data_IF_196872226405
#
_entry.id   IF_196872226405
#
_cell.length_a   1.000
_cell.length_b   1.000
_cell.length_c   1.000
_cell.angle_alpha   90.00
_cell.angle_beta   90.00
_cell.angle_gamma   90.00
#
_symmetry.space_group_name_H-M   'P 1'
#
loop_
_entity.id
_entity.type
_entity.pdbx_description
1 polymer ?
#
# COMPACT_ATOMS: atom_id res chain seq x y z
N UNK A 1 12.17 1.23 -10.83
CA UNK A 1 10.78 0.54 -10.75
C UNK A 1 10.14 0.83 -9.85
N UNK A 2 8.52 1.02 -10.63
CA UNK A 2 7.23 1.41 -9.58
C UNK A 2 6.67 -0.39 -9.71
N UNK A 3 6.01 -0.77 -8.53
CA UNK A 3 5.09 -1.94 -8.68
C UNK A 3 4.19 -1.60 -7.71
N UNK A 4 3.17 -2.04 -8.89
CA UNK A 4 1.33 -1.62 -8.17
C UNK A 4 0.80 -2.83 -7.03
N UNK A 5 0.98 -3.16 -6.35
CA UNK A 5 0.49 -3.68 -4.97
C UNK A 5 -1.23 -3.65 -4.51
N UNK A 6 -2.00 -4.09 -5.68
CA UNK A 6 -3.71 -3.86 -5.41
C UNK A 6 -4.30 -4.69 -4.40
N UNK A 7 -3.94 -5.70 -3.88
CA UNK A 7 -4.33 -6.72 -2.72
C UNK A 7 -3.48 -7.89 -3.16
N UNK A 8 -3.94 -8.76 -2.08
CA UNK A 8 -3.34 -10.25 -1.66
C UNK A 8 -2.23 -10.43 -1.32
N UNK A 9 -1.34 -11.14 -1.23
CA UNK A 9 -0.20 -11.60 -0.19
C UNK A 9 1.09 -10.65 -0.90
N UNK A 10 1.95 -10.25 -0.03
CA UNK A 10 2.97 -9.25 -0.35
C UNK A 10 4.18 -10.52 -0.86
N UNK A 11 4.27 -11.36 -0.32
CA UNK A 11 5.05 -12.42 -1.00
C UNK A 11 5.12 -12.50 -2.47
N UNK A 12 3.38 -12.01 -2.95
CA UNK A 12 3.13 -12.98 -4.34
C UNK A 12 4.14 -11.89 -5.05
N UNK A 13 4.38 -10.66 -4.86
CA UNK A 13 5.05 -9.53 -5.85
C UNK A 13 6.60 -9.69 -5.47
N UNK A 14 7.11 -10.33 -4.27
CA UNK A 14 8.55 -10.37 -4.18
C UNK A 14 9.17 -10.85 -5.60
N UNK A 15 8.79 -11.74 -6.24
CA UNK A 15 9.19 -12.30 -7.51
C UNK A 15 9.69 -11.29 -8.23
N UNK A 16 8.42 -9.99 -8.79
CA UNK A 16 8.91 -9.37 -9.54
C UNK A 16 10.13 -7.95 -9.25
N UNK A 17 10.16 -7.98 -8.21
CA UNK A 17 11.02 -7.46 -7.39
C UNK A 17 12.90 -7.65 -7.99
N UNK A 18 12.55 -8.90 -7.37
CA UNK A 18 13.98 -9.74 -7.26
C UNK A 18 14.52 -9.98 -8.92
N UNK A 19 13.33 -10.43 -9.62
CA UNK A 19 13.48 -10.28 -10.94
C UNK A 19 14.05 -8.94 -11.66
N UNK A 20 13.68 -7.98 -10.98
CA UNK A 20 14.23 -6.45 -11.24
C UNK A 20 15.82 -6.62 -11.05
N UNK A 21 16.02 -6.53 -9.62
CA UNK A 21 17.09 -6.34 -9.00
C UNK A 21 18.45 -7.61 -9.92
N UNK A 22 17.71 -8.77 -10.20
CA UNK A 22 18.77 -9.77 -10.87
C UNK A 22 18.80 -9.22 -12.24
N UNK A 23 18.27 -8.52 -13.04
CA UNK A 23 18.14 -7.49 -14.11
C UNK A 23 19.52 -7.22 -14.49
N UNK A 24 18.94 -5.71 -13.06
CA UNK A 24 20.19 -4.96 -12.73
C UNK A 24 21.90 -5.29 -12.60
N UNK A 25 21.86 -6.13 -12.12
CA UNK A 25 23.25 -6.65 -11.96
C UNK A 25 23.74 -7.27 -13.15
N UNK A 26 22.87 -8.52 -13.72
CA UNK A 26 22.96 -8.90 -15.06
C UNK A 26 23.35 -7.68 -16.02
N UNK A 27 22.87 -6.61 -15.65
CA UNK A 27 23.23 -5.05 -16.78
C UNK A 27 24.56 -4.51 -16.58
N UNK A 28 24.76 -4.81 -15.23
CA UNK A 28 26.04 -3.71 -14.82
C UNK A 28 25.93 -2.90 -14.06
N UNK A 29 24.42 -3.29 -13.71
CA UNK A 29 23.71 -1.30 -12.46
C UNK A 29 24.03 -2.10 -11.40
N UNK A 30 24.25 -1.38 -10.34
CA UNK A 30 24.23 -1.47 -8.88
C UNK A 30 23.07 -1.46 -8.43
N UNK A 31 22.16 -3.13 -7.49
CA UNK A 31 20.78 -2.50 -7.42
C UNK A 31 20.19 -1.95 -6.16
N UNK A 32 20.84 -1.56 -5.44
CA UNK A 32 21.28 -0.94 -4.40
C UNK A 32 21.14 0.57 -4.68
N UNK A 33 21.67 1.19 -5.72
CA UNK A 33 21.32 2.52 -6.34
C UNK A 33 20.13 2.52 -6.98
N UNK A 34 19.45 1.51 -7.44
CA UNK A 34 18.05 1.75 -8.57
C UNK A 34 17.32 1.89 -7.31
N UNK A 35 16.32 2.90 -6.82
CA UNK A 35 15.15 2.67 -6.51
C UNK A 35 14.46 1.79 -6.71
N UNK A 36 13.08 0.84 -5.92
CA UNK A 36 11.98 0.55 -5.92
C UNK A 36 11.16 1.44 -5.06
N UNK A 37 9.38 1.56 -5.64
CA UNK A 37 8.84 2.55 -5.31
C UNK A 37 7.62 1.22 -5.46
N UNK A 38 7.24 1.13 -4.56
CA UNK A 38 5.36 0.55 -4.37
C UNK A 38 4.47 1.59 -4.77
N UNK A 39 3.38 1.14 -4.97
CA UNK A 39 2.15 1.52 -5.06
C UNK A 39 0.79 0.80 -4.86
N UNK A 40 -0.18 1.24 -4.19
CA UNK A 40 -1.18 1.08 -3.88
C UNK A 40 -2.37 1.45 -3.26
N UNK A 41 -3.26 0.69 -2.79
CA UNK A 41 -4.65 1.13 -2.62
C UNK A 41 -4.56 1.74 -1.00
N UNK A 42 -4.71 2.76 -0.01
CA UNK A 42 -4.58 3.50 1.18
C UNK A 42 -5.68 4.06 1.72
N UNK A 43 -6.11 3.64 2.27
CA UNK A 43 -7.15 4.62 3.18
C UNK A 43 -7.12 4.71 4.82
N UNK A 44 -6.98 5.49 5.83
CA UNK A 44 -6.69 5.16 7.00
C UNK A 44 -8.09 6.31 7.68
N UNK A 45 -8.41 5.87 8.74
CA UNK A 45 -9.27 5.98 9.66
C UNK A 45 -8.94 5.58 11.22
N UNK A 46 -9.48 6.24 11.94
CA UNK A 46 -9.40 5.69 13.47
C UNK A 46 -9.66 4.38 13.95
N UNK A 47 -10.27 3.50 13.11
CA UNK A 47 -10.28 2.31 13.16
C UNK A 47 -10.51 1.76 11.93
N UNK A 48 -9.67 -0.09 12.51
CA UNK A 48 -9.44 -1.03 11.18
C UNK A 48 -10.87 -1.13 10.39
N UNK A 49 -11.87 -1.27 10.98
CA UNK A 49 -13.35 -1.68 10.83
C UNK A 49 -13.72 -0.25 10.42
N UNK A 50 -13.98 0.83 10.37
CA UNK A 50 -14.18 1.84 10.34
C UNK A 50 -13.52 2.20 8.41
N UNK A 51 -12.27 2.04 8.32
CA UNK A 51 -11.37 2.04 7.67
C UNK A 51 -11.93 1.44 6.60
N UNK A 52 -11.78 -0.09 6.33
CA UNK A 52 -12.61 -0.96 5.84
C UNK A 52 -14.02 -0.94 5.00
N UNK A 53 -14.95 0.08 6.20
CA UNK A 53 -16.39 0.01 5.89
C UNK A 53 -16.13 1.46 5.19
N UNK A 54 -15.18 2.22 4.87
CA UNK A 54 -15.72 3.40 4.40
C UNK A 54 -15.33 3.46 3.03
N UNK A 55 -14.15 2.43 2.82
CA UNK A 55 -13.21 2.30 1.86
C UNK A 55 -14.01 1.39 0.87
N UNK A 56 -14.36 0.60 1.01
CA UNK A 56 -15.38 -0.53 0.38
C UNK A 56 -15.89 0.05 -0.95
N UNK A 57 -17.22 1.01 -1.12
CA UNK A 57 -17.77 0.87 -1.60
C UNK A 57 -17.47 1.71 -2.76
N UNK A 58 -15.96 2.33 -2.31
CA UNK A 58 -15.57 3.26 -3.64
C UNK A 58 -14.36 2.16 -3.92
N UNK A 59 -13.84 1.57 -3.32
CA UNK A 59 -12.67 0.49 -3.89
C UNK A 59 -13.78 -0.26 -4.87
N UNK A 60 -14.96 -0.85 -4.13
CA UNK A 60 -15.61 -1.44 -5.50
C UNK A 60 -16.54 -1.03 -6.52
N UNK A 61 -16.88 -0.25 -6.60
CA UNK A 61 -16.94 1.30 -7.71
C UNK A 61 -16.21 0.77 -9.01
N UNK A 62 -15.00 1.39 -8.00
CA UNK A 62 -13.47 1.95 -9.03
C UNK A 62 -13.62 0.22 -9.64
N UNK A 63 -13.61 -0.79 -9.16
CA UNK A 63 -13.82 -2.51 -10.00
C UNK A 63 -14.80 -2.54 -10.91
N UNK A 64 -15.60 -2.25 -10.54
CA UNK A 64 -16.81 -2.57 -11.78
C UNK A 64 -16.67 -1.45 -12.56
N UNK A 65 -16.58 -0.10 -12.56
CA UNK A 65 -16.24 0.81 -13.96
C UNK A 65 -15.22 -0.23 -14.52
N UNK A 66 -13.79 -0.49 -13.67
CA UNK A 66 -12.37 -1.06 -14.33
C UNK A 66 -12.55 -2.54 -15.43
N UNK A 67 -13.83 -3.30 -14.73
CA UNK A 67 -13.65 -4.62 -15.19
C UNK A 67 -14.92 -5.56 -15.34
N UNK A 68 -16.18 -4.56 -14.52
CA UNK A 68 -17.60 -5.10 -14.47
C UNK A 68 -17.87 -6.27 -13.53
N UNK A 69 -16.89 -6.17 -12.66
CA UNK A 69 -16.78 -7.36 -11.51
C UNK A 69 -16.73 -6.92 -10.00
N UNK A 70 -16.16 -5.68 -10.05
CA UNK A 70 -16.17 -5.00 -8.55
C UNK A 70 -14.96 -6.30 -7.59
N UNK A 71 -14.81 -6.18 -6.06
CA UNK A 71 -14.11 -6.27 -5.08
C UNK A 71 -15.05 -7.39 -4.54
N UNK A 72 -15.03 -8.38 -4.72
CA UNK A 72 -15.29 -9.86 -3.50
C UNK A 72 -15.43 -8.90 -2.31
N UNK A 73 -16.73 -8.43 -1.43
CA UNK A 73 -16.21 -8.51 0.42
C UNK A 73 -15.50 -9.87 0.95
N UNK A 74 -15.57 -10.89 0.81
CA UNK A 74 -14.60 -11.89 1.54
C UNK A 74 -13.59 -11.43 1.18
N UNK A 75 -12.67 -11.34 -0.19
CA UNK A 75 -11.33 -10.95 -0.46
C UNK A 75 -10.98 -9.75 0.13
N UNK A 76 -11.68 -8.72 0.19
CA UNK A 76 -11.64 -7.57 0.80
C UNK A 76 -10.94 -7.45 1.92
N UNK A 77 -11.77 -8.15 2.73
CA UNK A 77 -11.99 -8.11 4.53
C UNK A 77 -10.44 -9.28 4.53
N UNK A 78 -9.91 -9.99 3.73
CA UNK A 78 -8.22 -10.98 3.76
C UNK A 78 -7.62 -9.73 4.00
N UNK A 79 -7.66 -8.31 3.41
CA UNK A 79 -7.14 -7.37 3.47
C UNK A 79 -6.57 -6.69 5.12
N UNK A 80 -7.00 -7.06 5.95
CA UNK A 80 -7.06 -6.79 7.41
C UNK A 80 -5.81 -7.74 7.68
N UNK A 81 -5.49 -8.50 7.41
CA UNK A 81 -4.13 -9.38 7.72
C UNK A 81 -2.69 -8.23 7.15
N UNK A 82 -2.16 -8.02 7.89
CA UNK A 82 -0.77 -7.44 7.54
C UNK A 82 0.20 -7.84 6.55
N UNK A 83 0.18 -9.42 6.39
CA UNK A 83 0.77 -10.02 5.44
C UNK A 83 0.00 -9.32 3.63
N UNK A 84 -0.94 -8.72 3.68
CA UNK A 84 -1.69 -8.49 2.42
C UNK A 84 -0.93 -6.91 2.28
N UNK A 85 -1.13 -7.37 0.57
CA UNK A 85 -0.78 -5.58 0.46
C UNK A 85 -1.75 -4.32 0.60
N UNK A 86 -2.68 -5.10 0.72
CA UNK A 86 -3.78 -3.81 0.72
C UNK A 86 -3.77 -3.01 2.12
N UNK A 87 -3.15 -1.77 1.71
CA UNK A 87 -2.98 -1.08 2.87
C UNK A 87 -3.99 0.10 3.46
N UNK A 88 -5.15 -0.95 3.96
CA UNK A 88 -6.49 -0.03 4.89
C UNK A 88 -6.39 -0.71 5.84
N UNK A 89 -6.57 0.24 7.21
CA UNK A 89 -6.80 0.23 8.68
C UNK A 89 -6.77 1.48 9.20
N UNK A 90 -6.45 1.27 10.83
CA UNK A 90 -5.90 2.39 11.52
C UNK A 90 -4.32 2.42 11.36
N UNK A 91 -4.14 4.26 11.38
CA UNK A 91 -2.71 4.29 11.48
C UNK A 91 -1.37 3.96 11.55
N UNK A 92 -1.75 2.45 12.99
CA UNK A 92 -1.20 2.05 13.19
C UNK A 92 -0.63 1.09 12.82
N UNK A 93 -1.77 0.06 12.29
CA UNK A 93 -1.80 -0.54 11.58
C UNK A 93 -1.58 -0.68 9.96
N UNK A 94 -1.19 0.46 9.58
CA UNK A 94 -1.12 1.34 8.39
C UNK A 94 0.88 1.17 8.32
N UNK A 95 1.39 1.61 9.44
CA UNK A 95 2.71 1.55 9.86
C UNK A 95 2.91 -0.01 9.69
N UNK A 96 2.50 -0.78 10.49
CA UNK A 96 2.87 -2.07 10.51
C UNK A 96 2.65 -2.64 9.08
N UNK A 97 1.74 -2.60 8.35
CA UNK A 97 1.92 -2.99 6.68
C UNK A 97 3.21 -2.45 5.96
N UNK A 98 3.44 -1.45 6.40
CA UNK A 98 4.70 -0.80 5.28
C UNK A 98 5.60 -1.01 5.74
N UNK A 99 5.70 -1.22 7.26
CA UNK A 99 7.19 -1.59 7.29
C UNK A 99 6.85 -2.86 7.25
N UNK A 100 6.22 -3.83 7.65
CA UNK A 100 6.60 -5.65 6.56
C UNK A 100 6.71 -5.49 5.40
N UNK A 101 5.73 -4.48 4.24
CA UNK A 101 6.14 -4.53 2.99
C UNK A 101 7.56 -4.30 2.59
N UNK A 102 7.93 -2.98 3.74
CA UNK A 102 9.87 -2.62 3.32
C UNK A 102 10.38 -3.85 3.72
N UNK A 103 9.90 -4.42 4.87
CA UNK A 103 11.19 -5.82 4.95
C UNK A 103 11.43 -6.94 4.02
N UNK A 104 10.28 -6.89 2.93
CA UNK A 104 10.01 -7.46 2.49
C UNK A 104 10.85 -7.42 0.48
N UNK A 105 10.15 -6.42 0.53
CA UNK A 105 10.55 -5.80 -0.81
C UNK A 105 12.26 -4.60 -0.85
N UNK A 106 12.28 -4.13 0.74
CA UNK A 106 13.57 -3.10 0.52
C UNK A 106 13.28 -1.56 -0.82
N UNK A 107 11.71 -1.59 -0.22
CA UNK A 107 11.38 -0.29 -1.20
C UNK A 107 12.04 0.79 -0.65
N UNK A 108 12.47 2.05 -1.39
CA UNK A 108 12.72 3.11 -0.62
C UNK A 108 11.43 4.29 -0.64
N UNK A 109 10.56 4.14 -1.20
CA UNK A 109 9.08 4.81 -1.62
C UNK A 109 7.62 3.50 -1.43
N UNK A 110 6.70 4.54 -1.03
CA UNK A 110 5.40 4.36 -1.28
C UNK A 110 5.29 5.16 -1.19
N UNK A 111 3.33 5.17 -2.56
CA UNK A 111 2.97 6.02 -3.13
C UNK A 111 1.66 5.21 -2.39
N UNK A 112 0.95 6.07 -1.51
CA UNK A 112 -0.35 5.96 -1.31
C UNK A 112 -1.40 6.64 -2.37
N UNK A 113 -2.49 5.81 -2.56
CA UNK A 113 -3.44 5.79 -3.99
C UNK A 113 -4.82 5.79 -2.47
N UNK A 114 -5.15 7.31 -2.22
CA UNK A 114 -6.56 6.83 -1.28
C UNK A 114 -7.46 7.78 -2.25
N UNK A 115 -7.58 7.83 -3.15
CA UNK A 115 -8.71 8.63 -4.31
C UNK A 115 -9.11 7.40 -5.27
N UNK A 116 -10.18 6.59 -5.04
CA UNK A 116 -11.06 5.90 -5.97
C UNK A 116 -11.46 6.13 -6.58
N UNK A 117 -11.67 7.48 -6.68
CA UNK A 117 -13.51 7.85 -7.48
C UNK A 117 -14.35 8.46 -7.31
N UNK A 118 -14.31 9.41 -6.95
CA UNK A 118 -15.65 10.17 -6.45
C UNK A 118 -15.93 9.75 -4.41
N UNK A 119 -14.80 10.09 -4.24
CA UNK A 119 -14.74 9.99 -2.44
C UNK A 119 -14.79 11.57 -1.66
N UNK A 120 -15.54 11.78 -0.82
CA UNK A 120 -15.96 12.95 -0.40
C UNK A 120 -14.46 13.69 0.03
N UNK A 121 -13.93 15.15 -0.13
CA UNK A 121 -12.76 15.72 -0.03
C UNK A 121 -12.64 15.86 0.99
N UNK A 122 -13.58 15.89 2.38
CA UNK A 122 -13.12 15.52 3.76
C UNK A 122 -12.63 14.51 4.58
N UNK A 123 -12.80 13.35 3.50
CA UNK A 123 -12.20 11.99 3.94
C UNK A 123 -11.01 12.05 3.01
N UNK A 124 -10.91 12.46 2.20
CA UNK A 124 -9.06 12.47 1.48
C UNK A 124 -8.31 13.63 2.73
N UNK A 125 -9.01 14.58 3.06
CA UNK A 125 -7.71 15.72 3.93
C UNK A 125 -7.82 14.68 4.91
N UNK A 126 -8.85 13.87 5.58
CA UNK A 126 -8.13 13.19 6.72
C UNK A 126 -7.23 12.67 6.34
N UNK A 127 -7.22 11.52 5.21
CA UNK A 127 -6.14 10.62 4.93
C UNK A 127 -4.66 10.99 5.08
N UNK A 128 -4.44 12.62 4.55
CA UNK A 128 -3.65 13.67 4.49
C UNK A 128 -3.19 14.00 5.68
N UNK A 129 -4.06 14.29 6.76
CA UNK A 129 -3.71 14.44 7.97
C UNK A 129 -3.70 13.17 8.72
N UNK A 130 -3.64 12.17 8.62
CA UNK A 130 -3.35 10.66 9.12
C UNK A 130 -1.45 10.29 9.04
N UNK A 131 -1.52 10.73 7.55
CA UNK A 131 0.12 10.72 6.30
C UNK A 131 0.19 11.39 7.09
N UNK A 132 0.42 12.54 7.41
CA UNK A 132 1.30 13.96 7.73
C UNK A 132 1.62 13.44 9.41
N UNK A 133 0.92 13.32 9.99
CA UNK A 133 0.83 13.62 11.76
C UNK A 133 0.79 12.23 12.14
N UNK A 134 0.91 10.87 11.43
CA UNK A 134 1.40 9.70 12.35
C UNK A 134 1.76 8.67 11.17
N UNK A 135 1.57 8.52 10.50
CA UNK A 135 2.44 7.56 9.71
C UNK A 135 3.34 8.10 9.07
N UNK A 136 3.86 8.90 8.38
CA UNK A 136 4.96 9.15 7.69
C UNK A 136 6.10 9.93 8.76
N UNK A 137 5.75 10.42 10.04
CA UNK A 137 7.11 9.99 11.49
C UNK A 137 7.54 8.79 11.60
N UNK A 138 6.39 7.61 12.00
CA UNK A 138 6.62 6.67 12.20
C UNK A 138 7.49 5.92 11.46
N UNK A 139 7.06 5.84 10.16
CA UNK A 139 7.94 5.05 8.93
C UNK A 139 9.62 5.68 8.90
N UNK A 140 9.37 7.29 8.73
CA UNK A 140 10.86 7.38 8.77
C UNK A 140 11.54 7.30 10.29
N UNK A 141 10.93 7.37 11.21
CA UNK A 141 11.88 7.20 12.77
C UNK A 141 12.10 5.17 12.38
N UNK A 142 11.21 4.56 11.91
CA UNK A 142 11.78 3.28 12.22
C UNK A 142 12.63 2.50 10.70
N UNK A 143 12.46 3.32 9.65
CA UNK A 143 13.47 3.49 8.70
C UNK A 143 14.77 4.16 8.44
N UNK A 144 14.92 4.89 9.54
CA UNK A 144 15.94 5.83 8.94
C UNK A 144 17.34 4.88 9.30
N UNK A 145 18.00 4.26 8.31
CA UNK A 145 19.52 3.96 8.44
C UNK A 145 19.90 4.40 9.79
N UNK A 146 20.42 3.70 11.14
CA UNK A 146 21.53 3.75 11.67
C UNK A 146 23.01 3.96 11.09
#
# INVERSE_FOLDING_TARGET
MTLTTLGGPVSSFEFSIRAYREALSRSGYEPKEMPVATTGWFYAAETTEQAFREAYPFVNQHLLLANGQGYPKQQFAQGKDKRNALVIGSPQEIIEKILYQHEVFGQQRYIAQFDFGGMPFDNMQKNIEFIGNEILPAIKKYTKKK
#
